data_IF_598704155605
#
_entry.id   IF_598704155605
#
_cell.length_a   1.000
_cell.length_b   1.000
_cell.length_c   1.000
_cell.angle_alpha   90.00
_cell.angle_beta   90.00
_cell.angle_gamma   90.00
#
_symmetry.space_group_name_H-M   'P 1'
#
loop_
_entity.id
_entity.type
_entity.pdbx_description
1 polymer ?
#
# COMPACT_ATOMS: atom_id res chain seq x y z
N UNK A 1 -40.76 1.99 50.32
CA UNK A 1 -39.73 1.72 50.85
C UNK A 1 -39.07 1.96 49.42
N UNK A 2 -37.73 3.33 49.23
CA UNK A 2 -37.12 3.67 48.87
C UNK A 2 -36.24 2.88 48.93
N UNK A 3 -35.64 2.21 47.86
CA UNK A 3 -34.24 1.79 47.76
C UNK A 3 -32.86 2.88 47.61
N UNK A 4 -32.63 2.96 48.50
CA UNK A 4 -31.11 3.86 48.08
C UNK A 4 -30.20 2.97 47.34
N UNK A 5 -29.85 3.84 46.59
CA UNK A 5 -28.71 3.41 45.30
C UNK A 5 -27.67 4.16 46.31
N UNK A 6 -26.26 2.88 47.12
CA UNK A 6 -25.57 3.10 47.19
C UNK A 6 -24.60 3.76 46.23
N UNK A 7 -24.01 5.03 46.64
CA UNK A 7 -22.60 5.44 45.41
C UNK A 7 -21.75 4.34 45.23
N UNK A 8 -21.28 4.18 43.82
CA UNK A 8 -20.25 2.81 43.92
C UNK A 8 -19.06 3.89 44.39
N UNK A 9 -18.09 3.65 45.28
CA UNK A 9 -16.60 4.28 45.49
C UNK A 9 -15.85 3.64 44.18
N UNK A 10 -15.70 4.85 43.79
CA UNK A 10 -14.72 4.74 42.04
C UNK A 10 -13.31 3.72 43.00
N UNK A 11 -13.42 2.29 42.48
CA UNK A 11 -12.22 1.32 42.45
C UNK A 11 -11.41 2.46 41.27
N UNK A 12 -10.13 2.21 42.12
CA UNK A 12 -9.01 2.60 41.04
C UNK A 12 -8.73 2.30 39.64
N UNK A 13 -9.70 2.57 38.74
CA UNK A 13 -9.75 1.41 37.60
C UNK A 13 -8.19 1.07 37.00
N UNK A 14 -7.88 0.18 37.11
CA UNK A 14 -6.32 -0.43 36.32
C UNK A 14 -6.29 0.27 35.29
N UNK A 15 -5.29 0.82 34.69
CA UNK A 15 -4.99 0.93 33.30
C UNK A 15 -5.19 0.00 32.20
N UNK A 16 -5.29 0.13 31.08
CA UNK A 16 -5.67 -1.16 30.25
C UNK A 16 -4.21 -1.94 29.86
N UNK A 17 -4.20 -2.76 30.08
CA UNK A 17 -2.88 -3.25 29.26
C UNK A 17 -3.32 -4.14 28.14
N UNK A 18 -2.10 -4.21 26.98
CA UNK A 18 -2.83 -4.53 26.22
C UNK A 18 -1.68 -6.39 25.87
N UNK A 19 -3.01 -7.37 25.11
CA UNK A 19 -2.09 -8.09 24.75
C UNK A 19 -0.62 -8.64 24.84
N UNK A 20 0.22 -7.82 23.92
CA UNK A 20 1.33 -8.16 24.19
C UNK A 20 2.09 -7.80 25.17
N UNK A 21 1.93 -6.76 26.16
CA UNK A 21 2.17 -6.42 27.39
C UNK A 21 2.05 -7.79 28.53
N UNK A 22 1.47 -8.67 28.54
CA UNK A 22 1.29 -9.88 29.29
C UNK A 22 2.23 -9.99 29.90
N UNK A 23 3.64 -10.44 28.93
CA UNK A 23 4.80 -10.96 29.89
C UNK A 23 5.56 -10.02 30.72
N UNK A 24 4.95 -9.09 30.63
CA UNK A 24 5.67 -7.97 31.83
C UNK A 24 4.60 -7.82 33.47
N UNK A 25 3.89 -8.74 32.94
CA UNK A 25 2.63 -8.54 34.64
C UNK A 25 2.26 -9.91 34.94
N UNK A 26 3.58 -10.78 34.78
CA UNK A 26 3.46 -12.13 35.55
C UNK A 26 2.56 -11.97 36.74
N UNK A 27 2.14 -12.87 37.41
CA UNK A 27 1.38 -12.45 38.58
C UNK A 27 0.46 -11.31 39.25
N UNK A 28 0.67 -10.61 38.59
CA UNK A 28 -0.39 -9.03 38.73
C UNK A 28 -1.48 -9.12 38.24
N UNK A 29 -2.63 -8.11 38.23
CA UNK A 29 -3.87 -8.27 38.32
C UNK A 29 -3.99 -7.09 36.95
N UNK A 30 -4.25 -7.85 35.91
CA UNK A 30 -4.24 -6.71 34.48
C UNK A 30 -5.84 -6.05 34.36
N UNK A 31 -6.20 -5.24 33.44
CA UNK A 31 -7.33 -4.90 33.01
C UNK A 31 -7.07 -4.89 31.41
N UNK A 32 -7.86 -5.82 30.77
CA UNK A 32 -7.76 -5.86 29.48
C UNK A 32 -9.03 -5.44 28.48
N UNK A 33 -9.29 -5.12 27.67
CA UNK A 33 -10.43 -4.79 26.72
C UNK A 33 -9.97 -5.33 25.44
N UNK A 34 -11.38 -6.01 24.63
CA UNK A 34 -11.03 -6.40 23.46
C UNK A 34 -12.21 -6.83 23.15
N UNK A 35 -12.23 -7.46 21.64
CA UNK A 35 -13.29 -8.32 21.11
C UNK A 35 -13.25 -9.94 21.29
N UNK A 36 -14.17 -10.59 22.25
CA UNK A 36 -14.37 -11.83 21.97
C UNK A 36 -13.92 -12.99 20.65
N UNK A 37 -12.85 -13.00 20.62
CA UNK A 37 -12.50 -13.58 19.35
C UNK A 37 -13.05 -15.06 19.11
N UNK A 38 -12.95 -15.57 19.70
CA UNK A 38 -13.55 -17.41 20.42
C UNK A 38 -13.36 -17.60 21.49
N UNK A 39 -14.37 -18.47 21.56
CA UNK A 39 -15.14 -19.11 22.98
C UNK A 39 -15.81 -20.20 23.04
N UNK A 40 -15.42 -20.86 24.41
CA UNK A 40 -15.19 -22.03 24.36
C UNK A 40 -15.82 -22.56 26.02
N UNK A 41 -16.76 -22.94 25.95
CA UNK A 41 -17.57 -23.78 27.08
C UNK A 41 -17.45 -25.29 27.29
N UNK A 42 -16.97 -25.73 28.77
CA UNK A 42 -16.80 -27.15 29.06
C UNK A 42 -17.66 -26.70 30.33
N UNK A 43 -18.50 -25.84 30.67
CA UNK A 43 -19.63 -25.88 31.78
C UNK A 43 -18.97 -25.74 33.25
N UNK A 44 -17.89 -26.43 33.60
CA UNK A 44 -17.22 -25.88 35.08
C UNK A 44 -16.20 -25.30 34.64
N UNK A 45 -15.48 -24.97 33.48
CA UNK A 45 -14.94 -24.01 32.89
C UNK A 45 -15.31 -23.14 31.92
N UNK A 46 -14.95 -21.81 31.89
CA UNK A 46 -14.74 -21.05 30.66
C UNK A 46 -13.64 -20.72 29.84
N UNK A 47 -13.74 -20.51 28.51
CA UNK A 47 -12.23 -20.29 27.73
C UNK A 47 -12.68 -19.02 27.19
N UNK A 48 -11.98 -17.48 26.78
CA UNK A 48 -12.19 -16.92 26.25
C UNK A 48 -11.22 -16.75 25.96
N UNK A 49 -10.93 -16.53 24.27
CA UNK A 49 -9.58 -15.82 23.62
C UNK A 49 -9.93 -14.24 23.17
N UNK A 50 -9.23 -13.14 23.59
CA UNK A 50 -10.08 -11.93 23.90
C UNK A 50 -9.16 -11.38 22.66
N UNK A 51 -9.38 -10.83 21.62
CA UNK A 51 -8.68 -9.82 20.45
C UNK A 51 -8.44 -8.38 20.62
N UNK A 52 -7.14 -7.96 21.11
CA UNK A 52 -6.86 -6.70 20.18
C UNK A 52 -6.17 -6.20 19.69
N UNK A 53 -5.94 -5.04 19.89
CA UNK A 53 -5.08 -4.54 18.59
C UNK A 53 -3.53 -5.36 18.50
N UNK A 54 -3.25 -5.26 19.57
CA UNK A 54 -1.95 -5.99 19.41
C UNK A 54 -1.55 -7.40 19.76
N UNK A 55 -2.82 -8.36 19.55
CA UNK A 55 -3.16 -9.73 19.18
C UNK A 55 -4.08 -10.68 19.78
N UNK A 56 -3.97 -11.37 20.50
CA UNK A 56 -4.99 -12.70 21.08
C UNK A 56 -4.69 -12.45 22.41
N UNK A 57 -5.37 -13.13 23.55
CA UNK A 57 -4.77 -14.14 24.67
C UNK A 57 -6.11 -15.15 25.00
N UNK A 58 -5.55 -15.84 26.12
CA UNK A 58 -6.13 -16.28 26.45
C UNK A 58 -6.89 -16.25 27.74
N UNK A 59 -8.07 -16.31 28.18
CA UNK A 59 -8.70 -15.81 29.83
C UNK A 59 -9.09 -16.96 30.02
N UNK A 60 -9.04 -17.30 31.12
CA UNK A 60 -10.01 -18.53 31.45
C UNK A 60 -10.66 -18.07 33.35
N UNK A 61 -12.18 -18.30 33.42
CA UNK A 61 -12.80 -18.53 34.79
C UNK A 61 -13.69 -19.72 34.57
N UNK A 62 -14.59 -19.90 35.26
CA UNK A 62 -16.05 -20.41 36.03
C UNK A 62 -17.01 -19.75 36.31
N UNK A 63 -18.55 -20.50 35.78
CA UNK A 63 -19.29 -19.53 36.11
C UNK A 63 -20.16 -18.30 34.80
N UNK A 64 -19.09 -18.54 34.22
CA UNK A 64 -18.75 -17.28 32.92
C UNK A 64 -20.25 -17.10 32.19
N UNK A 65 -20.86 -16.48 31.55
CA UNK A 65 -22.37 -16.03 30.46
C UNK A 65 -20.99 -15.37 29.31
N UNK A 66 -20.83 -16.55 28.31
CA UNK A 66 -19.84 -16.10 27.32
C UNK A 66 -21.14 -15.01 26.16
N UNK A 67 -20.86 -14.05 25.73
CA UNK A 67 -21.42 -13.22 25.11
C UNK A 67 -21.18 -14.08 23.36
N UNK A 68 -21.91 -13.57 22.58
CA UNK A 68 -21.29 -13.67 21.00
C UNK A 68 -19.64 -13.62 20.61
N UNK A 69 -19.52 -14.32 19.60
CA UNK A 69 -17.84 -13.84 19.00
C UNK A 69 -18.33 -12.52 18.72
N UNK A 70 -17.19 -11.60 19.04
CA UNK A 70 -16.99 -9.98 18.26
C UNK A 70 -18.03 -9.02 19.24
N UNK A 71 -18.25 -9.89 20.22
CA UNK A 71 -18.43 -8.84 21.28
C UNK A 71 -17.66 -8.11 21.97
N UNK A 72 -17.78 -6.55 22.33
CA UNK A 72 -16.91 -5.71 22.99
C UNK A 72 -16.74 -6.46 24.93
N UNK A 73 -15.62 -6.35 25.33
CA UNK A 73 -15.56 -7.04 26.45
C UNK A 73 -14.86 -6.23 27.68
N UNK A 74 -14.74 -6.64 28.69
CA UNK A 74 -13.51 -6.10 29.39
C UNK A 74 -13.55 -7.06 30.74
N UNK A 75 -11.97 -7.37 30.94
CA UNK A 75 -11.81 -8.66 31.58
C UNK A 75 -10.69 -7.78 32.77
N UNK A 76 -11.13 -8.22 33.89
CA UNK A 76 -10.08 -7.72 35.22
C UNK A 76 -9.70 -9.45 35.71
N UNK A 77 -8.17 -9.67 35.60
CA UNK A 77 -8.07 -10.81 35.93
C UNK A 77 -6.31 -11.31 36.24
N UNK A 78 -5.89 -11.87 37.16
CA UNK A 78 -3.70 -12.29 37.39
C UNK A 78 -3.61 -12.87 35.78
N UNK A 79 -2.61 -12.24 35.20
CA UNK A 79 -2.03 -13.09 34.49
C UNK A 79 -0.81 -14.44 35.18
N UNK A 80 -1.22 -15.20 34.58
CA UNK A 80 -0.56 -16.28 34.71
C UNK A 80 0.74 -16.96 33.30
N UNK A 81 1.75 -17.06 33.58
CA UNK A 81 2.68 -18.17 32.91
C UNK A 81 2.16 -18.93 32.69
N UNK A 82 1.62 -19.78 31.43
CA UNK A 82 0.64 -21.07 30.54
C UNK A 82 1.73 -21.14 29.29
N UNK A 83 2.28 -22.06 29.21
CA UNK A 83 3.47 -22.87 27.85
C UNK A 83 2.11 -23.33 26.19
N UNK A 84 1.04 -23.82 27.06
CA UNK A 84 0.19 -24.04 26.03
C UNK A 84 -0.37 -22.47 25.52
N UNK A 85 -0.72 -21.85 26.26
CA UNK A 85 -1.74 -20.45 26.04
C UNK A 85 -0.81 -19.70 24.79
N UNK A 86 -1.52 -18.93 23.76
CA UNK A 86 -0.93 -17.79 22.88
C UNK A 86 0.18 -16.97 23.22
N UNK A 87 1.13 -16.89 23.07
CA UNK A 87 2.03 -15.76 23.75
C UNK A 87 2.40 -16.79 24.85
N UNK A 88 2.32 -17.52 25.56
CA UNK A 88 2.98 -18.00 26.74
C UNK A 88 2.10 -17.97 27.61
N UNK A 89 1.02 -16.97 28.03
CA UNK A 89 0.51 -16.51 29.02
C UNK A 89 -0.75 -16.58 29.06
N UNK A 90 -1.80 -16.74 29.90
CA UNK A 90 -3.25 -16.77 30.06
C UNK A 90 -3.60 -15.43 31.44
N UNK A 91 -5.00 -15.28 31.53
CA UNK A 91 -5.12 -14.46 32.43
C UNK A 91 -6.35 -15.23 32.96
N UNK A 92 -6.23 -15.47 34.17
CA UNK A 92 -7.32 -15.94 35.15
C UNK A 92 -8.44 -14.76 35.63
N UNK A 93 -9.79 -15.02 35.30
CA UNK A 93 -10.76 -14.25 34.87
C UNK A 93 -10.63 -13.85 36.67
N UNK A 94 -11.26 -12.82 37.26
CA UNK A 94 -11.83 -12.28 37.95
C UNK A 94 -13.12 -11.68 38.23
N UNK A 95 -13.12 -10.34 37.31
CA UNK A 95 -14.08 -10.05 36.80
C UNK A 95 -14.22 -9.90 34.89
N UNK A 96 -15.68 -10.44 34.88
CA UNK A 96 -16.21 -10.54 33.27
C UNK A 96 -17.10 -9.19 32.60
N UNK A 97 -16.95 -8.20 32.29
CA UNK A 97 -18.00 -6.76 31.52
C UNK A 97 -18.21 -7.13 30.14
N UNK A 98 -19.53 -7.41 29.96
CA UNK A 98 -19.99 -7.16 28.45
C UNK A 98 -20.19 -5.61 28.49
N UNK A 99 -18.69 -5.22 27.41
CA UNK A 99 -19.47 -3.59 26.83
C UNK A 99 -20.38 -3.58 26.00
N UNK A 100 -20.23 -4.22 25.11
CA UNK A 100 -21.36 -4.52 23.85
C UNK A 100 -21.39 -5.48 23.12
N UNK A 101 -22.62 -6.51 23.53
CA UNK A 101 -22.75 -7.41 23.10
C UNK A 101 -22.69 -7.49 21.73
N UNK A 102 -22.61 -8.14 20.58
CA UNK A 102 -22.82 -8.53 19.26
C UNK A 102 -24.31 -9.48 19.32
N UNK A 103 -24.95 -8.85 18.27
CA UNK A 103 -26.64 -8.78 18.24
C UNK A 103 -26.79 -10.36 17.70
N UNK A 104 -26.07 -11.02 16.59
CA UNK A 104 -26.12 -11.78 15.64
C UNK A 104 -24.58 -12.10 15.64
N UNK A 105 -24.47 -13.52 15.44
CA UNK A 105 -23.29 -14.47 15.22
C UNK A 105 -22.70 -13.76 13.79
N UNK A 106 -21.49 -13.60 13.84
CA UNK A 106 -20.60 -12.85 12.78
C UNK A 106 -20.96 -13.99 11.46
N UNK A 107 -21.60 -13.45 10.24
CA UNK A 107 -21.55 -14.31 9.27
C UNK A 107 -20.35 -14.76 8.26
N UNK A 108 -19.04 -14.72 9.25
CA UNK A 108 -18.12 -15.68 8.87
C UNK A 108 -17.00 -15.54 9.99
N UNK A 109 -16.88 -17.02 10.18
CA UNK A 109 -15.59 -17.56 11.22
C UNK A 109 -14.31 -16.53 11.41
N UNK A 110 -14.60 -15.59 12.23
CA UNK A 110 -13.49 -14.76 12.00
C UNK A 110 -11.84 -15.47 12.37
N UNK A 111 -12.46 -16.35 13.66
CA UNK A 111 -10.77 -17.03 14.00
C UNK A 111 -10.24 -18.21 13.04
N UNK A 112 -11.36 -19.22 12.57
CA UNK A 112 -11.26 -19.98 11.55
C UNK A 112 -10.68 -19.09 9.78
N UNK A 113 -10.46 -18.06 9.82
CA UNK A 113 -10.59 -17.91 8.11
C UNK A 113 -9.01 -18.23 7.76
N UNK A 114 -9.35 -18.93 6.73
CA UNK A 114 -8.25 -18.96 5.36
C UNK A 114 -8.22 -17.99 4.26
N UNK A 115 -6.93 -17.64 3.98
CA UNK A 115 -7.20 -16.91 2.84
C UNK A 115 -7.44 -17.65 0.96
N UNK A 116 -7.15 -18.82 1.53
CA UNK A 116 -7.03 -18.98 -0.35
C UNK A 116 -9.20 -19.80 -0.68
N UNK A 117 -9.69 -19.32 0.85
CA UNK A 117 -11.37 -19.37 0.37
C UNK A 117 -11.56 -18.29 -0.69
N UNK A 118 -13.33 -18.37 -1.75
CA UNK A 118 -13.44 -17.50 -2.29
C UNK A 118 -13.43 -15.35 -1.67
N UNK A 119 -12.84 -15.22 -2.56
CA UNK A 119 -12.34 -13.80 -1.92
C UNK A 119 -13.50 -12.86 -1.58
N UNK A 120 -14.76 -13.03 -2.33
CA UNK A 120 -15.76 -12.46 -2.82
C UNK A 120 -17.00 -12.49 -1.14
N UNK A 121 -16.98 -13.90 -0.77
CA UNK A 121 -17.68 -13.76 0.80
C UNK A 121 -16.81 -13.10 1.41
N UNK A 122 -15.20 -12.86 1.45
CA UNK A 122 -14.37 -12.27 2.70
C UNK A 122 -14.64 -10.74 2.71
N UNK A 123 -14.72 -10.67 1.23
CA UNK A 123 -15.30 -8.76 0.78
C UNK A 123 -16.32 -8.20 0.94
N UNK A 124 -17.63 -8.86 0.71
CA UNK A 124 -18.95 -9.04 0.74
C UNK A 124 -19.39 -9.15 2.34
N UNK A 125 -18.52 -9.29 3.70
CA UNK A 125 -18.62 -9.14 5.03
C UNK A 125 -17.38 -8.02 5.35
N UNK A 126 -16.89 -7.34 4.21
CA UNK A 126 -15.36 -6.79 4.80
C UNK A 126 -15.50 -5.66 6.29
N UNK A 127 -16.74 -5.14 6.19
CA UNK A 127 -17.34 -4.69 7.70
C UNK A 127 -16.96 -5.69 8.60
N UNK A 128 -17.09 -6.68 8.90
CA UNK A 128 -16.35 -7.66 9.95
C UNK A 128 -14.88 -8.34 9.79
N UNK A 129 -14.82 -8.77 8.68
CA UNK A 129 -13.92 -9.76 8.12
C UNK A 129 -12.30 -9.10 8.27
N UNK A 130 -12.51 -7.61 8.26
CA UNK A 130 -11.21 -7.20 8.75
C UNK A 130 -10.41 -6.99 9.44
N UNK A 131 -11.51 -7.16 10.31
CA UNK A 131 -10.91 -7.31 12.12
C UNK A 131 -9.97 -8.96 12.09
N UNK A 132 -10.04 -9.55 10.98
CA UNK A 132 -9.48 -10.62 11.11
C UNK A 132 -7.44 -10.32 11.48
N UNK A 133 -6.80 -11.44 11.81
CA UNK A 133 -5.55 -10.67 12.53
C UNK A 133 -5.00 -10.65 11.07
N UNK A 134 -4.84 -11.55 9.94
CA UNK A 134 -4.01 -11.63 8.57
C UNK A 134 -4.55 -10.15 7.90
N UNK A 135 -6.04 -10.18 7.64
CA UNK A 135 -6.61 -8.89 7.01
C UNK A 135 -5.37 -7.56 7.56
N UNK A 136 -5.97 -7.41 8.70
CA UNK A 136 -5.36 -5.86 9.45
C UNK A 136 -4.05 -5.77 9.59
N UNK A 137 -3.45 -7.22 9.41
CA UNK A 137 -1.86 -6.83 9.26
C UNK A 137 -1.41 -6.73 7.77
N UNK A 138 -2.03 -6.82 7.07
CA UNK A 138 -1.77 -6.01 5.41
C UNK A 138 -1.76 -4.99 5.78
N UNK A 139 -3.26 -4.12 6.36
CA UNK A 139 -3.06 -2.70 6.53
C UNK A 139 -2.53 -2.14 7.17
N UNK A 140 -2.17 -2.80 8.61
CA UNK A 140 -0.72 -1.69 9.60
C UNK A 140 0.68 -2.09 8.84
N UNK A 141 0.60 -3.30 8.20
CA UNK A 141 1.96 -2.86 6.97
C UNK A 141 2.24 -1.88 6.35
N UNK A 142 1.00 -1.82 5.70
CA UNK A 142 0.90 -0.39 4.89
C UNK A 142 0.93 0.47 5.23
N UNK A 143 0.05 0.53 6.36
CA UNK A 143 0.10 2.09 6.95
C UNK A 143 1.51 2.31 7.45
N UNK A 144 2.87 1.36 7.78
CA UNK A 144 4.19 1.90 8.12
C UNK A 144 4.60 2.23 6.83
N UNK A 145 4.45 1.36 5.87
CA UNK A 145 5.04 1.72 4.50
C UNK A 145 4.98 3.10 4.29
N UNK A 146 3.45 3.71 4.45
CA UNK A 146 3.24 4.89 3.89
C UNK A 146 4.16 5.65 5.05
N UNK A 147 4.21 5.58 6.27
CA UNK A 147 4.82 6.69 7.15
C UNK A 147 6.35 5.97 6.77
N UNK A 148 6.85 4.93 6.62
CA UNK A 148 8.08 5.02 6.06
C UNK A 148 8.40 6.53 4.51
N UNK A 149 7.87 6.49 3.75
CA UNK A 149 7.54 6.52 2.80
C UNK A 149 7.85 8.27 2.92
N UNK A 150 6.46 9.24 4.05
CA UNK A 150 6.41 10.01 4.16
C UNK A 150 7.71 10.74 4.81
N UNK A 151 8.68 10.39 6.34
CA UNK A 151 9.49 10.25 6.68
C UNK A 151 11.05 10.13 6.25
N UNK A 152 11.09 9.42 5.48
CA UNK A 152 12.28 9.10 4.51
C UNK A 152 12.10 10.56 3.68
N UNK A 153 11.39 11.09 2.89
CA UNK A 153 11.28 12.12 1.90
C UNK A 153 11.11 13.11 2.30
N UNK A 154 10.89 13.54 3.73
CA UNK A 154 10.69 14.78 4.57
C UNK A 154 12.10 14.89 4.99
N UNK A 155 13.33 13.65 5.92
CA UNK A 155 14.34 14.07 6.23
C UNK A 155 15.42 14.51 4.78
N UNK A 156 14.54 13.82 3.25
CA UNK A 156 15.35 14.48 2.12
C UNK A 156 15.33 15.59 1.80
N UNK A 157 13.92 16.56 2.52
CA UNK A 157 13.93 17.88 2.56
C UNK A 157 12.48 18.07 1.27
N UNK A 158 12.28 16.99 0.78
CA UNK A 158 10.65 17.13 0.22
C UNK A 158 9.60 17.74 1.11
N UNK A 159 8.45 18.43 0.41
CA UNK A 159 7.66 18.78 0.50
C UNK A 159 6.09 17.97 0.23
N UNK A 160 5.57 17.77 1.05
CA UNK A 160 4.00 17.08 0.96
C UNK A 160 3.26 18.01 0.56
N UNK A 161 2.65 17.93 -0.62
CA UNK A 161 1.51 18.76 -1.71
C UNK A 161 0.11 18.11 -2.03
N UNK A 162 -0.82 18.52 -1.42
CA UNK A 162 -2.07 18.08 -2.06
C UNK A 162 -3.08 18.72 -3.47
N UNK A 163 -3.17 18.04 -4.57
CA UNK A 163 -2.96 18.33 -5.45
C UNK A 163 -4.52 17.86 -5.72
N UNK A 164 -5.68 18.89 -6.51
CA UNK A 164 -6.76 18.49 -6.83
C UNK A 164 -7.39 16.87 -7.53
N UNK A 165 -8.26 16.45 -6.90
CA UNK A 165 -8.69 14.74 -7.55
C UNK A 165 -10.01 14.99 -8.65
N UNK A 166 -10.34 16.17 -8.60
CA UNK A 166 -11.30 16.50 -9.65
C UNK A 166 -10.53 17.46 -10.85
N UNK A 167 -10.64 16.75 -11.98
CA UNK A 167 -9.95 17.80 -13.15
C UNK A 167 -10.51 17.39 -14.17
N UNK A 168 -10.43 18.86 -15.00
CA UNK A 168 -10.72 19.20 -16.22
C UNK A 168 -10.20 18.43 -17.37
N UNK A 169 -8.87 17.37 -17.66
CA UNK A 169 -8.73 16.45 -18.57
C UNK A 169 -7.71 15.73 -17.88
N UNK A 170 -7.37 14.49 -18.08
CA UNK A 170 -7.03 13.27 -18.00
C UNK A 170 -5.14 13.64 -18.57
N UNK A 171 -4.48 13.39 -17.44
CA UNK A 171 -2.97 13.74 -17.46
C UNK A 171 -2.07 12.81 -18.37
N UNK A 172 -2.70 11.39 -19.07
CA UNK A 172 -2.51 10.37 -19.70
C UNK A 172 -3.42 9.94 -20.97
N UNK A 173 -3.68 10.99 -21.63
CA UNK A 173 -4.41 10.88 -22.80
C UNK A 173 -5.50 10.07 -22.72
N UNK A 174 -6.50 10.42 -21.65
CA UNK A 174 -7.90 10.26 -21.74
C UNK A 174 -8.89 8.84 -21.69
N UNK A 175 -8.00 7.85 -22.00
CA UNK A 175 -8.47 6.12 -21.02
C UNK A 175 -8.78 6.16 -20.02
N UNK A 176 -9.87 5.10 -19.33
CA UNK A 176 -10.20 4.59 -18.20
C UNK A 176 -10.21 6.03 -17.05
N UNK A 177 -10.92 7.14 -17.65
CA UNK A 177 -11.29 8.04 -16.76
C UNK A 177 -12.79 7.51 -16.28
N UNK A 178 -12.80 8.18 -15.09
CA UNK A 178 -14.21 8.41 -14.36
C UNK A 178 -14.79 9.69 -14.74
N UNK A 179 -15.66 9.64 -15.63
CA UNK A 179 -16.20 11.06 -15.69
C UNK A 179 -17.19 11.68 -14.33
N UNK A 180 -17.37 12.68 -14.40
CA UNK A 180 -18.68 13.03 -12.82
C UNK A 180 -19.08 14.80 -13.74
N UNK A 181 -20.49 14.78 -13.14
CA UNK A 181 -21.05 16.28 -13.59
C UNK A 181 -20.16 17.13 -12.45
N UNK A 182 -19.73 18.02 -12.67
CA UNK A 182 -19.41 19.25 -11.94
C UNK A 182 -19.97 21.00 -12.38
N UNK A 183 -20.84 20.49 -11.68
CA UNK A 183 -22.10 21.70 -11.85
C UNK A 183 -22.56 21.85 -13.59
N UNK A 184 -22.78 21.08 -14.19
CA UNK A 184 -23.12 21.11 -15.80
C UNK A 184 -22.21 21.47 -16.20
N UNK A 185 -20.38 21.24 -16.03
CA UNK A 185 -19.24 21.21 -16.74
C UNK A 185 -19.26 19.69 -16.64
N UNK A 186 -18.20 19.30 -17.66
CA UNK A 186 -17.77 17.63 -17.83
C UNK A 186 -16.47 17.95 -17.02
N UNK A 187 -15.87 17.14 -15.91
CA UNK A 187 -15.05 16.86 -15.26
C UNK A 187 -14.59 15.48 -14.93
N UNK A 188 -13.47 15.20 -14.20
CA UNK A 188 -13.22 13.39 -13.97
C UNK A 188 -12.31 13.53 -12.75
N UNK A 189 -12.37 12.22 -12.03
CA UNK A 189 -11.56 11.96 -11.29
C UNK A 189 -9.76 11.56 -11.79
N UNK A 190 -8.89 12.39 -10.84
CA UNK A 190 -7.72 11.87 -11.26
C UNK A 190 -7.16 10.69 -10.85
N UNK A 191 -6.71 10.30 -12.43
CA UNK A 191 -5.98 9.20 -12.51
C UNK A 191 -4.06 8.68 -11.63
N UNK A 192 -3.64 10.60 -11.95
CA UNK A 192 -2.44 10.72 -11.22
C UNK A 192 -2.22 12.23 -11.05
N UNK A 193 -1.47 12.64 -10.15
CA UNK A 193 -1.19 14.21 -9.81
C UNK A 193 -0.02 15.02 -10.77
N UNK A 194 0.14 13.73 -11.90
CA UNK A 194 1.06 14.46 -12.90
C UNK A 194 1.44 15.49 -13.84
N UNK A 195 0.50 16.26 -13.63
CA UNK A 195 0.64 17.05 -14.26
C UNK A 195 0.73 18.86 -12.92
N UNK A 196 0.03 18.23 -12.22
CA UNK A 196 0.28 19.52 -10.75
C UNK A 196 1.42 18.89 -9.90
N UNK A 197 2.00 17.91 -10.33
CA UNK A 197 3.18 17.92 -9.60
C UNK A 197 4.48 18.31 -10.41
N UNK A 198 4.24 18.42 -11.06
CA UNK A 198 5.29 18.81 -11.81
C UNK A 198 5.68 20.46 -12.03
N UNK A 199 4.14 21.40 -12.05
CA UNK A 199 4.33 22.31 -12.23
C UNK A 199 4.70 22.43 -10.46
N UNK A 200 4.73 21.92 -9.48
CA UNK A 200 5.10 22.15 -8.34
C UNK A 200 6.32 21.83 -7.96
N UNK A 201 7.19 21.57 -8.84
CA UNK A 201 8.53 21.19 -8.47
C UNK A 201 9.19 22.94 -8.88
N UNK A 202 8.53 23.82 -10.14
CA UNK A 202 9.24 25.35 -9.81
C UNK A 202 8.93 26.23 -8.60
N UNK A 203 8.01 25.50 -7.41
CA UNK A 203 8.19 26.21 -6.49
C UNK A 203 8.38 25.38 -4.96
N UNK A 204 8.82 24.37 -5.30
CA UNK A 204 9.21 23.58 -3.72
C UNK A 204 10.69 23.19 -4.10
N UNK A 205 11.12 22.70 -5.59
CA UNK A 205 12.32 21.95 -5.94
C UNK A 205 11.94 20.64 -5.76
N UNK A 206 11.02 19.44 -4.77
CA UNK A 206 11.21 18.28 -4.02
C UNK A 206 10.27 18.31 -3.86
N UNK A 207 9.21 17.55 -4.49
CA UNK A 207 7.81 17.75 -4.15
C UNK A 207 7.24 15.85 -3.65
N UNK A 208 6.16 15.19 -3.13
CA UNK A 208 5.59 14.36 -3.02
C UNK A 208 4.17 14.49 -2.25
N UNK A 209 3.38 13.35 -2.50
CA UNK A 209 2.09 13.40 -2.46
C UNK A 209 1.36 11.67 -2.38
N UNK A 210 0.50 11.75 -1.03
CA UNK A 210 0.31 10.76 -0.75
C UNK A 210 -1.42 10.83 -0.91
N UNK A 211 -1.96 10.27 -1.81
CA UNK A 211 -3.21 10.32 -2.06
C UNK A 211 -4.15 9.18 -3.41
N UNK A 212 -5.28 9.00 -3.12
CA UNK A 212 -6.29 8.61 -4.00
C UNK A 212 -6.40 8.90 -5.25
N UNK A 213 -6.20 7.95 -6.38
CA UNK A 213 -6.57 7.85 -7.63
C UNK A 213 -7.17 7.26 -7.99
N UNK A 214 -7.55 7.29 -9.58
CA UNK A 214 -9.23 6.52 -10.31
C UNK A 214 -9.31 6.52 -11.63
N UNK A 215 -8.94 5.09 -11.31
CA UNK A 215 -8.46 4.80 -12.81
C UNK A 215 -10.13 3.77 -13.15
N UNK A 216 -10.87 3.96 -14.36
CA UNK A 216 -11.91 3.11 -14.73
C UNK A 216 -11.37 1.91 -15.52
N UNK A 217 -10.59 0.67 -15.21
CA UNK A 217 -10.16 0.11 -15.58
C UNK A 217 -11.25 -1.26 -15.90
N UNK A 218 -11.73 -1.47 -17.40
CA UNK A 218 -12.34 -2.26 -17.93
C UNK A 218 -12.65 -3.85 -17.23
N UNK A 219 -11.24 -4.28 -17.14
CA UNK A 219 -11.05 -5.63 -16.63
C UNK A 219 -11.24 -5.43 -15.33
N UNK A 220 -11.54 -7.06 -14.75
CA UNK A 220 -10.96 -7.02 -13.26
C UNK A 220 -10.42 -8.06 -13.18
N UNK A 221 -8.81 -7.52 -12.31
CA UNK A 221 -7.51 -8.21 -12.35
C UNK A 221 -7.69 -8.86 -10.61
N UNK A 222 -6.84 -9.62 -10.65
CA UNK A 222 -6.15 -9.86 -9.18
C UNK A 222 -4.85 -8.47 -8.97
N UNK A 223 -4.41 -7.56 -9.86
CA UNK A 223 -3.30 -6.70 -9.42
C UNK A 223 -4.01 -5.38 -9.90
N UNK A 224 -4.94 -4.87 -9.73
CA UNK A 224 -5.75 -3.68 -10.20
C UNK A 224 -6.45 -3.23 -9.94
N UNK A 225 -6.97 -2.03 -9.20
CA UNK A 225 -8.29 -1.38 -8.46
C UNK A 225 -8.42 -0.22 -8.91
N UNK A 226 -9.98 0.21 -8.98
CA UNK A 226 -10.35 1.49 -9.73
C UNK A 226 -10.77 2.66 -8.67
N UNK A 227 -10.27 2.63 -7.48
CA UNK A 227 -9.50 3.31 -6.39
C UNK A 227 -8.26 2.85 -5.62
N UNK A 228 -6.99 3.38 -5.97
CA UNK A 228 -6.23 3.20 -4.89
C UNK A 228 -4.78 4.27 -4.16
N UNK A 229 -4.37 3.90 -3.73
CA UNK A 229 -3.52 4.74 -2.68
C UNK A 229 -1.90 5.07 -3.69
N UNK A 230 -1.89 6.01 -4.33
CA UNK A 230 -1.28 6.59 -5.12
C UNK A 230 0.26 7.15 -4.13
N UNK A 231 1.40 7.39 -4.19
CA UNK A 231 2.50 7.30 -3.65
C UNK A 231 3.73 8.48 -4.48
N UNK A 232 3.73 9.64 -5.30
CA UNK A 232 4.16 10.30 -5.85
C UNK A 232 4.96 10.79 -5.57
N UNK A 233 6.29 11.31 -6.25
CA UNK A 233 7.07 11.94 -5.93
C UNK A 233 7.67 12.81 -7.24
N UNK A 234 8.16 13.87 -7.78
CA UNK A 234 9.00 14.79 -8.35
C UNK A 234 10.26 15.38 -7.65
N UNK A 235 11.19 15.76 -8.20
CA UNK A 235 12.47 16.05 -7.87
C UNK A 235 12.93 17.14 -8.87
N UNK A 236 13.15 18.62 -8.87
CA UNK A 236 13.64 19.06 -9.69
C UNK A 236 15.63 19.21 -9.71
N UNK A 237 16.16 19.69 -10.35
CA UNK A 237 17.63 20.03 -10.59
C UNK A 237 18.13 18.70 -10.64
N UNK A 238 17.80 17.78 -11.53
CA UNK A 238 18.40 16.42 -11.86
C UNK A 238 19.28 16.42 -12.56
N UNK A 239 20.30 15.93 -12.81
CA UNK A 239 21.06 16.03 -14.30
C UNK A 239 20.09 14.64 -15.27
N UNK A 240 20.25 13.62 -14.67
CA UNK A 240 19.21 12.56 -15.43
C UNK A 240 18.38 11.49 -14.49
N UNK A 241 17.72 10.74 -15.48
CA UNK A 241 16.87 9.96 -14.79
C UNK A 241 17.42 9.02 -13.32
N UNK A 242 19.05 9.03 -13.43
CA UNK A 242 19.52 7.75 -12.53
C UNK A 242 19.69 8.36 -11.11
N UNK A 243 19.05 10.05 -11.09
CA UNK A 243 19.19 10.65 -9.48
C UNK A 243 17.70 9.97 -8.89
N UNK A 244 16.63 10.11 -10.48
CA UNK A 244 15.11 9.34 -9.95
C UNK A 244 15.19 8.12 -9.15
N UNK A 245 16.12 7.22 -10.03
CA UNK A 245 16.09 6.14 -9.63
C UNK A 245 17.12 5.47 -8.02
N UNK A 246 18.34 6.96 -7.94
CA UNK A 246 18.90 6.50 -6.81
C UNK A 246 18.27 7.23 -5.73
N UNK A 247 17.16 8.15 -6.05
CA UNK A 247 16.30 8.25 -4.79
C UNK A 247 15.11 7.37 -4.53
N UNK A 248 14.88 6.27 -4.67
CA UNK A 248 14.10 5.44 -5.08
C UNK A 248 14.56 4.19 -4.42
N UNK A 249 15.51 3.93 -4.89
CA UNK A 249 16.59 3.11 -4.28
C UNK A 249 16.67 3.11 -2.92
N UNK A 250 17.28 4.79 -2.36
CA UNK A 250 17.75 4.65 -0.89
C UNK A 250 15.81 4.71 0.11
N UNK A 251 15.16 4.98 -1.34
CA UNK A 251 13.45 5.31 -0.23
C UNK A 251 12.93 4.11 -0.04
N UNK A 252 13.20 3.05 -0.93
CA UNK A 252 12.83 1.68 -0.52
C UNK A 252 13.68 1.29 0.67
N UNK A 253 15.07 1.55 0.83
CA UNK A 253 15.97 0.64 2.19
C UNK A 253 15.49 1.74 3.59
N UNK A 254 15.11 2.65 3.34
CA UNK A 254 14.61 3.27 4.75
C UNK A 254 12.84 2.87 4.37
N UNK A 255 12.05 2.45 3.88
CA UNK A 255 10.84 1.76 4.03
C UNK A 255 10.92 0.44 4.37
N UNK A 256 12.12 -0.74 3.81
CA UNK A 256 12.11 -2.18 4.45
C UNK A 256 12.61 -1.72 5.71
N UNK A 257 14.12 -0.62 6.38
CA UNK A 257 14.16 -1.00 7.36
C UNK A 257 13.24 -0.58 8.80
N UNK A 258 12.52 0.25 8.20
CA UNK A 258 11.38 0.67 9.25
C UNK A 258 10.30 -0.45 9.68
N UNK A 259 10.07 -0.87 8.35
CA UNK A 259 9.05 -2.41 8.19
C UNK A 259 9.83 -3.30 8.80
N UNK A 260 10.58 -3.55 9.11
CA UNK A 260 11.74 -4.83 9.87
C UNK A 260 11.77 -4.15 11.62
N UNK A 261 11.42 -2.78 11.86
CA UNK A 261 11.36 -2.76 12.97
C UNK A 261 9.90 -2.31 13.75
N UNK A 262 8.92 -2.09 13.21
CA UNK A 262 7.53 -1.98 12.99
C UNK A 262 6.71 -3.00 12.87
N UNK A 263 6.80 -3.48 12.12
CA UNK A 263 6.08 -4.42 11.20
C UNK A 263 6.45 -5.90 11.03
N UNK A 264 7.64 -6.23 11.90
CA UNK A 264 8.11 -7.49 11.29
C UNK A 264 7.31 -8.68 12.23
N UNK A 265 6.32 -8.33 12.74
CA UNK A 265 5.33 -9.24 13.65
C UNK A 265 4.21 -9.73 12.43
N UNK A 266 3.86 -9.22 11.82
CA UNK A 266 2.81 -9.12 10.72
C UNK A 266 3.70 -9.37 9.56
N UNK A 267 4.60 -9.55 9.23
CA UNK A 267 5.34 -10.01 8.24
C UNK A 267 5.73 -11.59 8.68
N UNK A 268 5.74 -11.87 9.67
CA UNK A 268 5.96 -13.64 10.40
C UNK A 268 4.81 -13.97 10.57
N UNK A 269 3.28 -13.20 11.05
CA UNK A 269 2.05 -14.01 10.55
C UNK A 269 1.28 -14.29 9.44
N UNK A 270 2.11 -13.79 8.56
CA UNK A 270 1.82 -14.01 6.82
C UNK A 270 2.85 -14.70 6.16
N UNK A 271 3.48 -15.20 6.96
CA UNK A 271 4.63 -15.96 6.43
C UNK A 271 5.73 -15.31 5.12
N UNK A 272 5.86 -14.03 5.25
CA UNK A 272 6.50 -13.67 4.24
C UNK A 272 7.67 -13.02 4.71
N UNK A 273 8.56 -12.18 4.10
CA UNK A 273 9.77 -11.61 4.27
C UNK A 273 10.16 -10.71 3.87
N UNK A 274 10.59 -9.45 4.66
CA UNK A 274 11.16 -8.62 4.30
C UNK A 274 11.98 -8.44 3.66
N UNK A 275 12.36 -7.64 1.93
CA UNK A 275 13.56 -7.91 1.22
C UNK A 275 14.76 -7.24 1.67
N UNK A 276 16.00 -7.50 1.30
CA UNK A 276 16.83 -6.47 1.32
C UNK A 276 17.12 -5.66 -0.12
N UNK A 277 17.01 -4.32 0.36
CA UNK A 277 17.63 -3.47 -0.93
C UNK A 277 19.00 -3.11 -1.23
N UNK A 278 19.56 -4.34 -2.06
CA UNK A 278 20.76 -3.57 -2.41
C UNK A 278 20.78 -1.91 -2.21
N UNK A 279 22.34 -1.98 -2.15
CA UNK A 279 23.01 -0.15 -2.44
C UNK A 279 22.88 -0.11 -3.55
N UNK A 280 22.76 -0.36 -4.69
CA UNK A 280 22.44 -0.40 -6.17
C UNK A 280 21.27 -1.48 -6.54
N UNK A 281 20.49 -1.07 -6.48
CA UNK A 281 19.72 -1.97 -7.99
C UNK A 281 20.03 -2.18 -9.14
N UNK A 282 19.68 -3.60 -9.81
CA UNK A 282 20.54 -4.19 -11.20
C UNK A 282 19.89 -3.13 -12.23
N UNK A 283 20.30 -2.80 -13.08
CA UNK A 283 19.58 -1.94 -14.17
C UNK A 283 20.18 -2.52 -15.45
N UNK A 284 18.75 -2.47 -16.33
CA UNK A 284 19.03 -2.88 -17.97
C UNK A 284 18.33 -2.18 -18.36
N UNK A 285 18.53 -2.33 -19.97
CA UNK A 285 17.33 -1.82 -21.03
C UNK A 285 16.39 -2.61 -21.19
N UNK A 286 15.39 -2.28 -21.69
CA UNK A 286 13.99 -2.72 -22.38
C UNK A 286 14.87 -3.84 -23.22
N UNK A 287 15.90 -3.46 -24.00
CA UNK A 287 15.61 -4.19 -25.06
C UNK A 287 16.81 -5.39 -24.59
N UNK A 288 17.54 -5.13 -23.75
CA UNK A 288 18.45 -6.41 -23.17
C UNK A 288 17.66 -7.29 -22.40
N UNK A 289 16.90 -6.62 -21.62
CA UNK A 289 15.98 -7.44 -20.54
C UNK A 289 14.92 -8.30 -21.90
N UNK A 290 14.86 -8.28 -22.89
CA UNK A 290 13.64 -8.88 -23.94
C UNK A 290 14.96 -9.84 -24.55
N UNK A 291 15.98 -9.52 -25.04
CA UNK A 291 17.57 -10.71 -24.95
C UNK A 291 17.69 -11.76 -24.54
N UNK A 292 17.83 -11.04 -23.08
CA UNK A 292 18.04 -12.29 -21.36
C UNK A 292 16.76 -13.14 -21.66
N UNK A 293 15.33 -12.71 -21.48
CA UNK A 293 14.25 -13.60 -21.55
C UNK A 293 14.04 -14.82 -22.22
N UNK A 294 14.72 -14.21 -23.71
CA UNK A 294 14.26 -14.83 -25.04
C UNK A 294 15.51 -16.05 -24.61
N UNK A 295 17.16 -15.81 -24.65
CA UNK A 295 18.09 -15.98 -24.75
C UNK A 295 17.81 -17.33 -23.50
N UNK A 296 17.37 -17.36 -22.37
CA UNK A 296 17.70 -17.58 -21.01
C UNK A 296 16.53 -18.64 -20.81
N UNK A 297 15.02 -18.04 -21.08
CA UNK A 297 14.18 -18.72 -21.07
C UNK A 297 12.92 -19.37 -22.25
N UNK A 298 13.94 -18.84 -22.98
CA UNK A 298 13.35 -19.15 -24.32
C UNK A 298 11.81 -18.62 -24.52
N UNK A 299 11.23 -17.57 -23.83
CA UNK A 299 10.09 -16.23 -23.88
C UNK A 299 10.19 -15.57 -25.08
N UNK A 300 9.85 -15.20 -25.72
CA UNK A 300 10.13 -14.31 -26.94
C UNK A 300 9.44 -13.08 -26.77
N UNK A 301 9.24 -12.01 -26.33
CA UNK A 301 8.97 -10.85 -25.83
C UNK A 301 8.79 -9.92 -27.25
N UNK A 302 7.46 -9.66 -27.94
CA UNK A 302 7.46 -8.26 -28.87
C UNK A 302 7.26 -7.37 -28.17
N UNK A 303 6.76 -6.18 -29.42
CA UNK A 303 6.05 -4.71 -29.06
C UNK A 303 6.78 -4.20 -28.63
N UNK A 304 6.28 -2.79 -26.80
CA UNK A 304 6.89 -1.81 -26.82
C UNK A 304 7.06 -1.63 -25.25
N UNK A 305 6.56 -3.07 -24.75
CA UNK A 305 6.77 -3.25 -23.39
C UNK A 305 6.91 -4.92 -23.30
N UNK A 306 7.28 -4.70 -21.49
CA UNK A 306 7.37 -6.70 -21.28
C UNK A 306 6.17 -6.89 -21.21
N UNK A 307 5.68 -8.40 -21.34
CA UNK A 307 4.41 -8.93 -20.96
C UNK A 307 4.69 -9.38 -18.96
N UNK A 308 3.65 -10.04 -18.99
CA UNK A 308 3.66 -10.08 -17.34
C UNK A 308 4.45 -11.33 -17.09
N UNK A 309 4.97 -12.15 -18.21
CA UNK A 309 6.09 -13.53 -18.17
C UNK A 309 7.08 -12.95 -18.04
N UNK A 310 7.13 -11.96 -18.87
CA UNK A 310 8.64 -11.41 -19.02
C UNK A 310 9.25 -10.83 -17.67
N UNK A 311 8.23 -10.13 -17.31
CA UNK A 311 8.85 -9.11 -15.97
C UNK A 311 9.10 -10.51 -14.88
N UNK A 312 7.87 -11.60 -15.05
CA UNK A 312 8.28 -12.80 -14.31
C UNK A 312 9.82 -13.33 -14.27
N UNK A 313 9.91 -13.76 -15.28
CA UNK A 313 10.82 -14.65 -15.72
C UNK A 313 12.59 -13.44 -15.19
N UNK A 314 11.92 -12.05 -15.42
CA UNK A 314 13.12 -11.21 -15.01
C UNK A 314 13.31 -11.20 -13.95
N UNK A 315 12.47 -10.54 -12.65
CA UNK A 315 12.49 -11.05 -11.34
C UNK A 315 13.38 -11.88 -11.01
N UNK A 316 12.99 -13.59 -11.96
CA UNK A 316 13.28 -15.30 -11.17
C UNK A 316 14.94 -15.05 -11.54
N UNK A 317 15.31 -14.69 -12.75
CA UNK A 317 16.88 -14.59 -12.80
C UNK A 317 17.54 -13.24 -11.89
N UNK A 318 16.74 -12.18 -11.29
CA UNK A 318 17.62 -11.08 -10.44
C UNK A 318 17.81 -11.74 -9.22
N UNK A 319 16.87 -12.38 -8.73
CA UNK A 319 16.26 -13.36 -7.27
C UNK A 319 17.34 -13.75 -7.07
N UNK A 320 17.81 -14.94 -8.46
CA UNK A 320 18.49 -16.23 -8.16
C UNK A 320 20.43 -15.30 -8.25
N UNK A 321 20.17 -14.20 -8.58
CA UNK A 321 21.31 -13.13 -7.92
C UNK A 321 21.43 -12.67 -6.54
N UNK A 322 20.59 -12.71 -5.81
CA UNK A 322 20.20 -12.35 -4.78
C UNK A 322 19.63 -10.67 -5.16
N UNK A 323 19.09 -10.33 -5.71
CA UNK A 323 18.13 -9.22 -5.54
C UNK A 323 16.71 -9.65 -6.11
N UNK A 324 15.76 -9.29 -4.90
CA UNK A 324 14.35 -9.39 -5.43
C UNK A 324 13.83 -8.14 -5.98
N UNK A 325 14.81 -6.98 -6.95
CA UNK A 325 14.45 -5.59 -7.67
C UNK A 325 15.18 -5.31 -8.57
N UNK A 326 14.67 -5.33 -10.03
CA UNK A 326 15.20 -4.29 -11.04
C UNK A 326 14.82 -3.45 -12.01
N UNK A 327 15.33 -2.56 -12.02
CA UNK A 327 15.12 -1.62 -13.14
C UNK A 327 14.86 -1.66 -14.27
N UNK A 328 13.84 -1.50 -15.34
CA UNK A 328 14.23 -1.90 -16.82
C UNK A 328 13.84 -0.04 -17.53
N UNK A 329 14.84 0.16 -17.79
CA UNK A 329 15.33 1.73 -18.25
C UNK A 329 14.83 1.86 -19.91
N UNK A 330 15.66 2.72 -20.59
CA UNK A 330 15.54 3.25 -22.24
C UNK A 330 13.97 2.90 -22.88
N UNK A 331 12.78 2.73 -22.46
CA UNK A 331 12.00 2.74 -22.96
C UNK A 331 11.41 3.08 -24.38
N UNK A 332 10.75 2.50 -25.30
CA UNK A 332 10.39 3.27 -26.36
C UNK A 332 9.86 4.21 -26.23
N UNK A 333 9.80 5.37 -27.18
CA UNK A 333 8.94 6.29 -26.88
C UNK A 333 7.33 6.73 -27.16
N UNK A 334 7.12 5.36 -28.11
CA UNK A 334 5.59 5.18 -28.22
C UNK A 334 5.18 4.62 -27.02
N UNK A 335 5.74 4.16 -25.80
CA UNK A 335 5.25 3.34 -24.70
C UNK A 335 4.94 4.55 -23.33
N UNK A 336 6.01 5.34 -23.64
CA UNK A 336 5.70 6.19 -22.66
C UNK A 336 4.80 7.40 -22.76
N UNK A 337 4.52 8.37 -21.84
CA UNK A 337 3.50 9.27 -21.88
C UNK A 337 4.68 10.59 -22.82
N UNK A 338 3.67 11.50 -23.21
CA UNK A 338 3.88 12.48 -24.21
C UNK A 338 5.34 13.41 -23.37
N UNK A 339 5.05 14.13 -22.04
CA UNK A 339 5.89 14.37 -20.79
C UNK A 339 7.18 13.75 -20.64
N UNK A 340 7.30 12.88 -21.19
CA UNK A 340 8.95 11.44 -20.55
C UNK A 340 9.79 11.96 -21.81
N UNK A 341 11.01 12.53 -21.17
CA UNK A 341 12.17 13.63 -21.54
C UNK A 341 12.71 12.31 -22.88
N UNK A 342 12.76 12.35 -23.84
CA UNK A 342 13.73 11.52 -25.30
C UNK A 342 15.25 11.82 -24.17
N UNK A 343 16.05 10.06 -24.37
CA UNK A 343 17.43 10.05 -24.37
C UNK A 343 17.94 10.61 -25.58
N UNK A 344 19.19 10.56 -24.91
CA UNK A 344 20.13 11.26 -25.66
C UNK A 344 21.07 10.10 -26.96
N UNK A 345 21.03 10.73 -27.78
CA UNK A 345 21.61 9.69 -29.22
C UNK A 345 23.45 10.52 -28.67
N UNK A 346 24.64 9.52 -29.15
CA UNK A 346 25.64 9.96 -29.52
C UNK A 346 26.18 10.84 -29.92
N UNK A 347 25.53 11.57 -30.57
CA UNK A 347 25.61 13.35 -31.28
C UNK A 347 25.30 14.53 -29.91
N UNK A 348 24.32 13.64 -29.10
CA UNK A 348 23.82 14.68 -27.76
C UNK A 348 22.15 15.08 -28.48
N UNK A 349 22.11 14.82 -29.23
CA UNK A 349 20.29 15.55 -29.80
C UNK A 349 19.94 13.88 -29.50
N UNK A 350 18.38 15.42 -29.39
CA UNK A 350 17.21 14.23 -28.89
C UNK A 350 16.90 12.89 -29.64
N UNK A 351 16.75 11.89 -28.67
CA UNK A 351 16.43 10.46 -29.33
C UNK A 351 14.86 10.30 -29.96
N UNK A 352 14.72 10.00 -31.11
CA UNK A 352 13.48 9.37 -31.74
C UNK A 352 12.65 8.27 -31.28
N UNK A 353 13.56 7.27 -30.75
CA UNK A 353 13.14 6.12 -30.45
C UNK A 353 13.26 5.83 -28.93
N UNK A 354 14.16 5.80 -28.14
CA UNK A 354 14.17 6.21 -26.88
C UNK A 354 14.00 7.08 -25.50
N UNK A 355 13.50 6.38 -24.43
CA UNK A 355 13.49 8.10 -23.44
C UNK A 355 13.72 7.53 -21.93
N UNK A 356 14.25 8.90 -20.83
CA UNK A 356 14.45 8.48 -19.92
C UNK A 356 13.61 8.08 -18.98
N UNK A 357 12.75 6.81 -19.65
CA UNK A 357 11.94 6.55 -19.02
C UNK A 357 12.34 4.88 -18.03
N UNK A 358 11.48 4.55 -16.96
CA UNK A 358 12.05 3.66 -16.23
C UNK A 358 10.29 2.89 -15.32
N UNK A 359 11.10 1.62 -15.27
CA UNK A 359 9.97 0.64 -14.62
C UNK A 359 11.14 0.09 -13.35
N UNK A 360 10.23 0.07 -12.21
CA UNK A 360 10.77 -0.50 -11.35
C UNK A 360 10.31 -2.24 -11.13
N UNK A 361 11.15 -3.38 -11.20
CA UNK A 361 9.75 -4.58 -10.86
C UNK A 361 10.48 -5.10 -9.71
N UNK A 362 9.45 -5.45 -9.02
CA UNK A 362 9.95 -6.56 -8.06
C UNK A 362 8.93 -7.74 -8.17
N UNK A 363 9.71 -8.77 -7.77
CA UNK A 363 8.71 -10.26 -7.58
C UNK A 363 7.61 -10.54 -8.24
N UNK A 364 8.47 -9.98 -9.71
CA UNK A 364 7.48 -10.84 -11.00
C UNK A 364 6.53 -9.75 -11.30
N UNK A 365 6.88 -8.31 -11.26
CA UNK A 365 5.44 -7.35 -11.16
C UNK A 365 6.04 -5.92 -11.15
N UNK A 366 6.08 -5.13 -12.15
CA UNK A 366 5.45 -3.33 -12.29
C UNK A 366 6.07 -3.30 -10.68
N UNK A 367 5.95 -2.28 -10.19
CA UNK A 367 5.45 -1.92 -8.34
C UNK A 367 5.87 0.29 -8.99
N UNK A 368 6.31 0.19 -9.66
CA UNK A 368 7.02 1.80 -9.95
C UNK A 368 6.93 2.14 -11.49
N UNK A 369 6.92 3.29 -11.75
CA UNK A 369 6.99 3.80 -13.27
C UNK A 369 7.35 5.32 -13.08
N UNK A 370 8.28 5.48 -13.78
CA UNK A 370 9.00 6.31 -13.41
C UNK A 370 10.19 7.41 -14.44
N UNK A 371 10.88 8.54 -14.54
CA UNK A 371 11.91 9.29 -15.17
C UNK A 371 11.72 10.68 -15.11
N UNK A 372 12.69 10.78 -16.21
CA UNK A 372 12.84 12.03 -16.53
C UNK A 372 12.01 13.33 -17.25
N UNK A 373 11.09 14.11 -17.05
CA UNK A 373 10.47 15.11 -17.88
C UNK A 373 11.08 15.36 -18.94
N UNK A 374 10.46 16.06 -20.05
CA UNK A 374 10.35 17.15 -20.23
C UNK A 374 10.39 18.53 -20.04
N UNK A 375 11.41 19.19 -20.03
CA UNK A 375 11.85 21.00 -18.96
C UNK A 375 11.51 22.05 -20.21
N UNK A 376 11.90 21.59 -21.60
CA UNK A 376 12.07 22.78 -22.52
C UNK A 376 10.78 22.87 -23.17
N UNK A 377 10.32 24.34 -23.21
CA UNK A 377 8.70 24.11 -23.58
C UNK A 377 8.85 23.85 -24.96
N UNK A 378 9.58 24.24 -25.66
CA UNK A 378 9.19 24.04 -27.39
C UNK A 378 9.41 22.42 -27.65
N UNK A 379 10.63 21.57 -27.14
CA UNK A 379 9.85 20.29 -27.05
C UNK A 379 9.08 19.86 -26.78
N UNK A 380 8.38 20.22 -25.11
CA UNK A 380 7.31 20.09 -24.90
C UNK A 380 5.95 19.98 -25.94
N UNK A 381 6.09 21.09 -26.31
CA UNK A 381 5.09 21.52 -27.33
C UNK A 381 5.55 20.91 -28.49
N UNK A 382 6.39 20.25 -29.40
CA UNK A 382 6.43 19.42 -30.16
C UNK A 382 6.05 18.12 -30.24
N UNK A 383 6.39 17.42 -28.45
CA UNK A 383 5.59 16.21 -28.29
C UNK A 383 3.79 16.47 -27.79
N UNK A 384 3.69 17.20 -27.53
CA UNK A 384 2.05 17.60 -27.57
C UNK A 384 1.68 17.39 -28.99
N UNK A 385 2.33 17.94 -29.72
CA UNK A 385 1.70 17.68 -31.65
C UNK A 385 2.14 15.98 -31.94
N UNK A 386 3.11 15.65 -31.64
CA UNK A 386 3.40 14.21 -32.17
C UNK A 386 2.61 13.33 -31.45
N UNK A 387 2.22 13.42 -29.94
CA UNK A 387 0.73 12.99 -29.35
C UNK A 387 -0.47 12.73 -29.76
N UNK A 388 -0.73 13.84 -30.57
CA UNK A 388 -2.02 14.43 -31.44
C UNK A 388 -2.94 14.83 -29.89
N UNK A 389 -2.47 15.54 -29.13
CA UNK A 389 -3.00 16.18 -28.20
C UNK A 389 -3.48 17.35 -28.61
N UNK A 390 -4.48 18.18 -27.58
CA UNK A 390 -5.06 19.25 -28.06
C UNK A 390 -4.44 20.67 -26.83
N UNK A 391 -2.92 21.66 -27.29
CA UNK A 391 -2.50 22.20 -26.54
C UNK A 391 -3.42 23.57 -25.72
N UNK A 392 -4.64 23.10 -26.23
CA UNK A 392 -5.42 24.22 -25.39
C UNK A 392 -5.99 23.74 -23.99
N UNK A 393 -6.04 22.32 -23.99
CA UNK A 393 -6.67 21.05 -23.22
C UNK A 393 -5.28 21.41 -21.64
N UNK A 394 -4.30 21.37 -22.50
CA UNK A 394 -2.92 21.79 -21.49
C UNK A 394 -2.29 22.99 -21.12
N UNK A 395 -3.13 23.89 -21.61
CA UNK A 395 -2.95 25.10 -21.66
C UNK A 395 -2.21 25.70 -20.59
N UNK A 396 -3.04 25.34 -18.84
CA UNK A 396 -2.82 25.29 -18.03
C UNK A 396 -0.95 24.69 -17.27
N UNK A 397 -1.11 23.57 -18.07
CA UNK A 397 -0.05 22.69 -17.14
C UNK A 397 1.43 23.56 -18.26
N UNK A 398 1.02 23.75 -19.29
CA UNK A 398 2.09 24.01 -20.66
C UNK A 398 2.63 25.52 -20.61
N UNK A 399 1.70 26.39 -19.54
CA UNK A 399 2.14 27.63 -18.98
C UNK A 399 3.49 27.90 -18.12
N UNK A 400 3.47 27.05 -17.15
CA UNK A 400 4.66 26.91 -16.42
C UNK A 400 6.05 26.75 -16.97
N UNK A 401 6.34 26.04 -18.18
CA UNK A 401 7.22 25.57 -19.04
C UNK A 401 7.73 27.15 -19.79
N UNK A 402 7.22 28.02 -19.42
CA UNK A 402 7.69 29.30 -20.06
C UNK A 402 8.61 29.96 -19.22
N UNK A 403 8.55 29.86 -17.79
CA UNK A 403 8.95 30.57 -16.71
C UNK A 403 10.25 30.04 -15.94
N UNK A 404 10.90 29.21 -16.89
CA UNK A 404 12.44 28.66 -16.23
C UNK A 404 12.10 27.58 -15.51
N UNK A 405 11.06 26.54 -16.26
CA UNK A 405 11.09 25.14 -15.52
C UNK A 405 12.90 24.45 -15.23
N UNK A 406 13.17 24.13 -14.21
CA UNK A 406 13.81 23.20 -13.87
C UNK A 406 14.29 21.69 -14.82
N UNK A 407 15.34 21.12 -15.03
CA UNK A 407 15.08 19.62 -15.40
C UNK A 407 14.75 19.11 -14.31
N UNK A 408 13.90 17.92 -14.16
CA UNK A 408 12.97 17.12 -13.15
C UNK A 408 12.60 16.17 -13.69
N UNK A 409 12.38 15.23 -13.09
CA UNK A 409 12.11 13.72 -12.53
C UNK A 409 11.23 13.22 -11.47
N UNK A 410 10.52 12.05 -11.75
CA UNK A 410 9.78 11.56 -10.39
C UNK A 410 9.48 10.12 -11.36
N UNK A 411 8.60 9.58 -10.04
CA UNK A 411 7.79 8.09 -10.14
C UNK A 411 6.44 8.37 -9.34
N UNK A 412 5.75 7.23 -9.41
CA UNK A 412 4.89 6.70 -8.71
C UNK A 412 5.04 5.40 -8.04
N UNK A 413 4.38 4.81 -6.79
CA UNK A 413 4.49 3.71 -6.42
C UNK A 413 2.88 3.31 -5.99
N UNK A 414 2.38 2.01 -6.48
CA UNK A 414 0.73 2.02 -5.93
C UNK A 414 1.64 1.11 -4.76
N UNK A 415 0.54 1.71 -3.81
CA UNK A 415 0.41 1.54 -1.99
C UNK A 415 0.72 -0.14 -1.72
N UNK A 416 -0.87 -0.11 -2.30
CA UNK A 416 -1.38 -1.45 -2.11
C UNK A 416 -0.70 -2.35 -3.13
N UNK A 417 -0.25 -2.35 -4.14
CA UNK A 417 0.43 -2.97 -5.12
C UNK A 417 1.98 -4.10 -4.36
N UNK A 418 2.52 -2.60 -3.75
CA UNK A 418 3.66 -3.08 -2.94
C UNK A 418 3.40 -3.51 -1.96
N UNK A 419 2.54 -3.17 -1.21
CA UNK A 419 1.76 -3.83 -0.10
C UNK A 419 2.11 -5.60 -0.39
N UNK A 420 1.17 -5.61 -1.37
CA UNK A 420 0.41 -7.16 -1.45
C UNK A 420 1.38 -8.17 -1.92
N UNK A 421 2.91 -7.34 -2.54
CA UNK A 421 3.80 -8.02 -3.00
C UNK A 421 5.00 -8.64 -1.89
N UNK A 422 4.80 -7.68 -0.80
CA UNK A 422 6.09 -7.27 0.31
C UNK A 422 5.50 -8.75 1.08
N UNK A 423 4.02 -8.95 1.12
CA UNK A 423 3.19 -10.15 1.51
C UNK A 423 2.78 -11.41 0.90
N UNK A 424 3.17 -11.43 0.11
CA UNK A 424 2.85 -12.33 -0.81
C UNK A 424 1.39 -12.59 -1.27
N UNK A 425 0.77 -11.77 -1.08
CA UNK A 425 -0.86 -11.51 -1.33
C UNK A 425 -0.56 -11.83 -2.94
N UNK A 426 -1.72 -12.52 -2.99
CA UNK A 426 -2.23 -12.68 -4.51
C UNK A 426 -3.39 -12.20 -4.84
N UNK A 427 -4.16 -11.35 -4.14
CA UNK A 427 -5.15 -10.38 -4.63
C UNK A 427 -4.62 -8.96 -3.80
N UNK A 428 -4.80 -7.97 -4.58
CA UNK A 428 -4.20 -6.73 -4.46
C UNK A 428 -5.61 -6.27 -3.55
N UNK A 429 -6.82 -6.75 -4.00
CA UNK A 429 -8.05 -6.23 -2.86
C UNK A 429 -7.51 -6.71 -1.27
N UNK A 430 -7.10 -7.51 -1.18
CA UNK A 430 -7.03 -7.61 0.33
C UNK A 430 -5.77 -6.19 1.40
N UNK A 431 -4.77 -6.02 0.40
CA UNK A 431 -3.73 -4.56 0.76
C UNK A 431 -4.99 -3.57 0.76
N UNK A 432 -6.50 -3.33 0.77
CA UNK A 432 -7.15 -2.74 0.60
C UNK A 432 -8.07 -2.80 1.58
N UNK A 433 -8.43 -1.45 2.92
CA UNK A 433 -9.58 -1.59 3.68
C UNK A 433 -10.63 -2.11 2.95
N UNK A 434 -11.77 -1.59 2.01
CA UNK A 434 -12.35 -1.28 1.14
C UNK A 434 -12.21 -0.81 -0.37
N UNK A 435 -12.10 -2.20 -1.00
CA UNK A 435 -11.45 -2.05 -2.53
C UNK A 435 -12.71 -1.73 -3.45
N UNK A 436 -12.80 -1.15 -4.28
CA UNK A 436 -13.31 -0.74 -5.46
C UNK A 436 -12.76 -1.26 -6.98
N UNK A 437 -13.49 -2.21 -7.84
CA UNK A 437 -12.85 -2.95 -8.21
C UNK A 437 -14.41 -3.00 -9.92
N UNK A 438 -14.10 -3.15 -10.76
CA UNK A 438 -15.07 -3.66 -11.94
C UNK A 438 -16.81 -3.71 -11.31
N UNK A 439 -16.88 -4.46 -10.09
CA UNK A 439 -17.99 -5.15 -10.28
C UNK A 439 -18.36 -4.89 -8.35
N UNK A 440 -17.63 -4.12 -7.82
CA UNK A 440 -17.89 -3.83 -6.25
C UNK A 440 -17.34 -2.28 -6.38
N UNK A 441 -18.81 -2.12 -5.52
CA UNK A 441 -19.06 -0.32 -5.10
C UNK A 441 -19.59 -0.50 -3.92
N UNK A 442 -19.95 -1.19 -3.16
CA UNK A 442 -20.37 -1.22 -1.94
C UNK A 442 -19.97 -2.64 -0.81
N UNK A 443 -19.34 -2.87 0.42
CA UNK A 443 -19.23 -1.50 1.41
C UNK A 443 -18.18 0.09 0.90
#
# INVERSE_FOLDING_TARGET
MTSEVQPETPRARLPRTLTRDLSAHDGQQVRLQGFVHARRDLGGVQFVVLRDVSGVTQCVGSGLHLPLAESSVEVVGTVKAHPKAPGGFEVQIAEFRVISAAVEPPPVEIPKMEWHVNPETMLDYRVVTVRGLKERAALKVQAELVAGFRDHLMAEGFTEISTPKIVSAGAEGGANLFPIDYFGRAAFLAQSPQLYKQIMVGVFERVFEVAPVYRAEEHATSRHLNEYLSLDVEMGFIEDEEDVMALENRLLAAIMERLRATAQAEFTLLGATIPEVPAHIPRITLLDARALVTEKYGHAVGGKDLDPEAERLLCQHYAEQGSDFVFVTKYPRAARPFYAHPDANADGTPSTEITRGFDLLFRGIEITSGGQRIHDHAMLMDSIAAYRLSPESLAGYTEVFKYGMPPHGGFAIGAERLTAKLLGISNVRYARAFPRDRHRLTP
#
